data_IF_146144715623
#
_entry.id   IF_146144715623
#
_cell.length_a   1.000
_cell.length_b   1.000
_cell.length_c   1.000
_cell.angle_alpha   90.00
_cell.angle_beta   90.00
_cell.angle_gamma   90.00
#
_symmetry.space_group_name_H-M   'P 1'
#
loop_
_entity.id
_entity.type
_entity.pdbx_description
1 polymer ?
#
# COMPACT_ATOMS: atom_id res chain seq x y z
N UNK A 1 12.06 -1.36 -14.35
CA UNK A 1 11.41 -1.37 -12.54
C UNK A 1 11.81 -0.33 -12.17
N UNK A 2 10.65 0.76 -12.27
CA UNK A 2 10.64 1.96 -11.59
C UNK A 2 9.91 1.65 -10.10
N UNK A 3 11.29 1.90 -8.97
CA UNK A 3 10.41 2.48 -7.40
C UNK A 3 9.24 3.54 -7.95
N UNK A 4 8.04 3.06 -7.39
CA UNK A 4 6.98 4.19 -7.54
C UNK A 4 7.12 4.32 -6.27
N UNK A 5 7.28 5.81 -5.77
CA UNK A 5 7.07 6.83 -4.89
C UNK A 5 7.90 8.04 -4.71
N UNK A 6 7.73 8.60 -5.56
CA UNK A 6 7.69 10.09 -6.30
C UNK A 6 7.22 10.65 -7.08
N UNK A 7 5.88 9.98 -7.30
CA UNK A 7 5.02 10.84 -8.38
C UNK A 7 4.56 11.98 -7.55
N UNK A 8 4.69 12.99 -8.85
CA UNK A 8 4.89 14.59 -8.62
C UNK A 8 3.73 15.16 -7.41
N UNK A 9 4.47 15.22 -6.08
CA UNK A 9 3.58 15.77 -4.88
C UNK A 9 3.34 17.12 -5.17
N UNK A 10 3.71 18.18 -5.90
CA UNK A 10 3.31 19.30 -6.32
C UNK A 10 2.21 19.09 -7.75
N UNK A 11 0.89 19.09 -7.76
CA UNK A 11 -0.06 18.68 -8.88
C UNK A 11 -0.10 19.79 -9.16
N UNK A 12 -0.39 21.04 -8.60
CA UNK A 12 -0.64 22.47 -9.04
C UNK A 12 0.32 23.59 -8.21
N UNK A 13 0.55 24.70 -9.36
CA UNK A 13 1.07 25.61 -9.03
C UNK A 13 0.27 27.30 -9.11
N UNK A 14 -0.66 27.23 -10.20
CA UNK A 14 -1.27 28.74 -10.19
C UNK A 14 -2.78 28.37 -10.50
N UNK A 15 -3.50 27.07 -10.74
CA UNK A 15 -4.39 27.15 -10.63
C UNK A 15 -5.13 25.84 -10.16
N UNK A 16 -5.43 25.84 -9.01
CA UNK A 16 -5.51 24.31 -8.14
C UNK A 16 -7.19 24.29 -8.36
N UNK A 17 -7.20 23.64 -9.12
CA UNK A 17 -9.04 22.68 -8.95
C UNK A 17 -8.95 21.55 -7.76
N UNK A 18 -10.48 21.31 -6.96
CA UNK A 18 -10.32 19.96 -6.30
C UNK A 18 -9.68 18.90 -6.89
N UNK A 19 -9.98 18.40 -8.18
CA UNK A 19 -9.09 17.40 -8.94
C UNK A 19 -7.36 17.19 -8.74
N UNK A 20 -6.94 18.18 -8.39
CA UNK A 20 -5.28 18.21 -8.14
C UNK A 20 -5.20 17.74 -6.73
N UNK A 21 -6.56 17.69 -5.58
CA UNK A 21 -6.10 18.09 -4.61
C UNK A 21 -6.52 16.34 -4.15
N UNK A 22 -7.20 15.76 -4.91
CA UNK A 22 -7.84 14.00 -4.79
C UNK A 22 -6.11 13.82 -5.63
N UNK A 23 -6.00 14.20 -6.52
CA UNK A 23 -4.78 13.50 -7.13
C UNK A 23 -3.76 13.43 -6.44
N UNK A 24 -3.04 14.24 -5.16
CA UNK A 24 -2.26 14.81 -4.67
C UNK A 24 -2.55 13.36 -3.44
N UNK A 25 -3.55 13.50 -2.76
CA UNK A 25 -3.61 12.03 -2.13
C UNK A 25 -3.81 10.84 -2.38
N UNK A 26 -4.42 10.65 -3.81
CA UNK A 26 -4.10 9.33 -4.26
C UNK A 26 -2.50 9.38 -4.69
N UNK A 27 -1.90 9.79 -4.56
CA UNK A 27 -0.13 9.45 -4.85
C UNK A 27 0.15 9.89 -3.65
N UNK A 28 -0.05 10.03 -2.72
CA UNK A 28 0.48 10.09 -1.71
C UNK A 28 0.26 9.09 -0.40
N UNK A 29 -1.07 8.45 -0.55
CA UNK A 29 -1.25 7.24 0.15
C UNK A 29 -0.91 5.93 -1.00
N UNK A 30 -0.91 6.28 -2.10
CA UNK A 30 0.31 4.81 -3.40
C UNK A 30 2.00 4.80 -2.65
N UNK A 31 2.44 5.87 -2.71
CA UNK A 31 3.72 6.13 -2.15
C UNK A 31 4.36 5.63 -0.81
N UNK A 32 3.23 5.83 0.20
CA UNK A 32 3.22 5.19 1.31
C UNK A 32 2.80 3.57 1.92
N UNK A 33 1.68 3.07 0.82
CA UNK A 33 1.55 2.10 0.83
C UNK A 33 2.66 0.72 0.07
N UNK A 34 3.69 1.52 -0.86
CA UNK A 34 4.40 1.18 -1.51
C UNK A 34 5.82 0.93 -0.75
N UNK A 35 6.12 2.16 0.43
CA UNK A 35 7.10 1.93 1.41
C UNK A 35 6.78 0.76 2.42
N UNK A 36 5.51 0.69 2.70
CA UNK A 36 5.08 -0.55 3.84
C UNK A 36 5.35 -1.35 3.27
N UNK A 37 5.34 -1.57 1.76
CA UNK A 37 5.51 -3.29 1.38
C UNK A 37 6.77 -3.57 1.27
N UNK A 38 7.51 -2.70 1.12
CA UNK A 38 9.23 -3.20 1.57
C UNK A 38 9.54 -3.31 2.75
N UNK A 39 8.74 -2.84 4.00
CA UNK A 39 8.91 -3.28 4.83
C UNK A 39 8.47 -4.81 5.46
N UNK A 40 7.15 -4.53 4.75
CA UNK A 40 6.66 -6.11 4.57
C UNK A 40 7.04 -7.20 4.27
N UNK A 41 7.95 -7.30 2.80
CA UNK A 41 8.96 -8.11 2.54
C UNK A 41 9.71 -8.00 3.33
N UNK A 42 10.69 -7.43 4.11
CA UNK A 42 11.38 -7.89 4.83
C UNK A 42 11.15 -8.81 6.27
N UNK A 43 9.72 -8.10 6.77
CA UNK A 43 9.26 -9.23 7.68
C UNK A 43 8.91 -10.40 7.71
N UNK A 44 8.74 -10.53 6.20
CA UNK A 44 8.06 -11.96 5.95
C UNK A 44 9.47 -12.65 5.35
N UNK A 45 10.42 -12.01 4.99
CA UNK A 45 11.82 -12.79 4.95
C UNK A 45 12.44 -13.26 6.48
N UNK A 46 12.57 -12.26 7.52
CA UNK A 46 13.04 -12.83 8.89
C UNK A 46 12.24 -13.52 8.85
N UNK A 47 10.37 -13.85 8.98
CA UNK A 47 9.60 -14.83 9.75
C UNK A 47 9.78 -16.15 8.79
N UNK A 48 10.13 -16.17 7.70
CA UNK A 48 10.25 -16.94 6.61
C UNK A 48 11.96 -17.59 7.27
N UNK A 49 12.65 -17.19 7.42
CA UNK A 49 14.58 -17.48 7.51
C UNK A 49 13.89 -18.01 9.53
N UNK A 50 13.38 -17.17 9.87
CA UNK A 50 13.07 -18.16 11.58
C UNK A 50 12.65 -19.16 11.38
N UNK A 51 11.14 -19.34 10.22
CA UNK A 51 10.99 -20.87 10.28
C UNK A 51 11.65 -21.84 9.95
N UNK A 52 12.60 -21.62 8.96
CA UNK A 52 13.45 -22.34 8.40
C UNK A 52 14.78 -22.97 9.79
N UNK A 53 15.26 -22.13 9.89
CA UNK A 53 16.03 -22.33 11.36
C UNK A 53 15.52 -22.97 12.81
N UNK A 54 13.84 -22.87 12.97
CA UNK A 54 13.35 -23.91 13.84
C UNK A 54 14.09 -25.26 13.65
N UNK A 55 15.15 -25.58 14.88
CA UNK A 55 15.48 -27.09 14.62
C UNK A 55 15.07 -27.88 15.40
N UNK A 56 14.08 -28.63 14.94
CA UNK A 56 12.88 -29.64 15.64
C UNK A 56 11.64 -29.34 16.78
N UNK A 57 11.86 -28.27 17.53
CA UNK A 57 11.23 -27.35 18.55
C UNK A 57 9.88 -27.26 17.92
N UNK A 58 8.50 -28.44 17.42
CA UNK A 58 7.22 -27.54 17.63
C UNK A 58 6.51 -26.29 17.92
N UNK A 59 7.02 -26.38 19.30
CA UNK A 59 6.50 -25.21 19.59
C UNK A 59 7.29 -23.85 18.60
N UNK A 60 8.42 -23.59 18.58
CA UNK A 60 9.42 -22.81 18.03
C UNK A 60 8.71 -22.22 16.42
N UNK A 61 8.03 -23.72 15.95
CA UNK A 61 7.60 -23.60 14.39
C UNK A 61 6.27 -23.49 14.50
N UNK A 62 5.36 -23.67 15.48
CA UNK A 62 4.06 -23.33 15.85
C UNK A 62 4.04 -21.59 15.87
N UNK A 63 5.06 -21.22 17.02
CA UNK A 63 4.98 -19.64 17.29
C UNK A 63 5.59 -19.10 15.46
N UNK A 64 6.30 -19.12 14.51
CA UNK A 64 6.76 -18.88 13.79
C UNK A 64 5.46 -18.94 12.62
N UNK A 65 4.90 -19.92 12.31
CA UNK A 65 3.98 -20.07 11.70
C UNK A 65 2.64 -19.34 11.87
N UNK A 66 2.20 -19.23 13.34
CA UNK A 66 1.26 -18.08 13.77
C UNK A 66 2.00 -16.73 13.54
N UNK A 67 2.82 -16.49 13.58
CA UNK A 67 3.03 -15.17 13.54
C UNK A 67 3.28 -14.58 11.95
N UNK A 68 3.52 -15.70 11.45
CA UNK A 68 3.32 -15.10 9.49
C UNK A 68 2.22 -15.76 9.47
N UNK A 69 0.80 -15.96 9.07
CA UNK A 69 -0.37 -15.60 9.02
C UNK A 69 -1.07 -14.29 9.77
N UNK A 70 -0.39 -14.22 10.93
CA UNK A 70 -0.82 -12.37 11.61
C UNK A 70 -0.30 -11.58 10.62
N UNK A 71 1.19 -11.81 10.14
CA UNK A 71 1.48 -10.05 9.45
C UNK A 71 0.60 -10.16 7.59
N UNK A 72 0.72 -11.75 7.65
CA UNK A 72 -0.30 -12.44 6.19
C UNK A 72 -1.54 -11.36 6.03
N UNK A 73 -2.51 -11.57 7.06
CA UNK A 73 -3.53 -11.21 6.92
C UNK A 73 -3.35 -9.28 7.69
N UNK A 74 -2.50 -8.97 8.02
CA UNK A 74 -2.09 -7.74 8.66
C UNK A 74 -1.76 -6.75 7.34
N UNK A 75 -1.07 -7.50 6.48
CA UNK A 75 -0.66 -6.87 5.09
C UNK A 75 -1.45 -6.83 4.15
N UNK A 76 -2.61 -7.99 3.91
CA UNK A 76 -3.60 -7.86 2.96
C UNK A 76 -4.71 -7.24 3.71
N UNK A 77 -5.20 -6.41 4.73
CA UNK A 77 -5.92 -5.33 5.09
C UNK A 77 -5.26 -4.03 5.28
N UNK A 78 -4.24 -4.13 4.45
CA UNK A 78 -3.32 -2.91 4.31
C UNK A 78 -4.05 -2.55 3.05
N UNK A 79 -3.13 -3.70 2.17
CA UNK A 79 -4.06 -3.73 0.71
C UNK A 79 -5.11 -3.40 0.58
N UNK A 80 -6.33 -4.41 0.98
CA UNK A 80 -7.67 -3.81 0.83
C UNK A 80 -8.10 -2.92 0.99
N UNK A 81 -7.41 -2.13 1.88
CA UNK A 81 -7.84 -0.30 2.43
C UNK A 81 -7.42 0.29 1.68
N UNK A 82 -5.68 -0.12 0.83
CA UNK A 82 -5.41 0.65 -0.50
C UNK A 82 -6.02 0.94 -1.53
N UNK A 83 -6.66 -0.37 -1.90
CA UNK A 83 -7.36 -0.70 -3.03
C UNK A 83 -8.78 0.17 -3.29
N UNK A 84 -9.56 0.00 -2.05
CA UNK A 84 -10.66 0.64 -2.08
C UNK A 84 -10.62 2.09 -2.07
N UNK A 85 -9.53 2.82 -1.66
CA UNK A 85 -8.99 4.56 -1.90
C UNK A 85 -8.52 4.89 -3.09
N UNK A 86 -7.93 4.13 -3.50
CA UNK A 86 -7.34 4.01 -4.84
C UNK A 86 -8.15 3.99 -5.94
N UNK A 87 -9.19 3.07 -5.77
CA UNK A 87 -10.50 2.59 -6.96
C UNK A 87 -11.26 3.72 -6.42
N UNK A 88 -12.02 4.07 -5.36
CA UNK A 88 -12.90 5.62 -5.46
C UNK A 88 -12.20 7.10 -5.74
N UNK A 89 -10.86 7.02 -5.67
CA UNK A 89 -10.21 8.57 -6.21
C UNK A 89 -10.19 8.38 -7.13
N UNK A 90 -9.72 7.43 -8.15
CA UNK A 90 -9.50 7.03 -9.57
C UNK A 90 -10.79 7.05 -10.39
N UNK A 91 -12.09 6.68 -9.53
CA UNK A 91 -13.45 6.71 -10.39
C UNK A 91 -14.16 8.17 -10.36
N UNK A 92 -13.80 8.57 -8.76
CA UNK A 92 -13.93 10.06 -8.94
C UNK A 92 -13.03 11.19 -9.44
N UNK A 93 -12.31 10.96 -9.90
CA UNK A 93 -11.70 11.92 -10.84
C UNK A 93 -12.17 11.49 -12.17
N UNK A 94 -11.96 10.69 -12.78
CA UNK A 94 -12.90 10.34 -14.05
C UNK A 94 -14.13 11.07 -14.50
N UNK A 95 -15.33 10.59 -13.45
CA UNK A 95 -16.70 11.18 -13.49
C UNK A 95 -16.32 13.01 -13.21
N UNK A 96 -15.42 13.47 -12.88
CA UNK A 96 -14.84 14.81 -12.54
C UNK A 96 -15.06 15.38 -13.82
N UNK A 97 -14.49 14.90 -15.00
CA UNK A 97 -14.61 15.32 -15.90
C UNK A 97 -15.96 15.47 -16.78
N UNK A 98 -17.28 14.54 -15.95
CA UNK A 98 -18.15 14.89 -17.09
C UNK A 98 -19.20 15.84 -16.22
N UNK A 99 -18.91 16.72 -15.20
CA UNK A 99 -19.71 17.46 -14.50
C UNK A 99 -19.08 18.63 -14.58
N UNK A 100 -18.34 19.34 -14.89
CA UNK A 100 -17.52 20.42 -15.57
C UNK A 100 -17.19 21.05 -17.10
N UNK A 101 -17.79 20.04 -18.05
CA UNK A 101 -18.16 20.94 -19.44
C UNK A 101 -19.29 21.49 -19.57
N UNK A 102 -19.55 22.51 -19.81
CA UNK A 102 -20.68 23.22 -20.26
C UNK A 102 -20.05 23.33 -21.77
#
# INVERSE_FOLDING_TARGET
MAIPGWQDLIVCDTNCNYTHLLLLAKNLITDLVILSTFIAIALFAYAGFKMLLAQGSEDSFKKAVTMFQKLGWGYLWILVAWLVVYTISKALLDADFILLTP
#
